data_IF_206996339412
#
_entry.id   IF_206996339412
#
_cell.length_a   1.000
_cell.length_b   1.000
_cell.length_c   1.000
_cell.angle_alpha   90.00
_cell.angle_beta   90.00
_cell.angle_gamma   90.00
#
_symmetry.space_group_name_H-M   'P 1'
#
loop_
_entity.id
_entity.type
_entity.pdbx_description
1 polymer ?
#
# COMPACT_ATOMS: atom_id res chain seq x y z
N UNK A 1 -7.06 6.40 14.33
CA UNK A 1 -8.83 6.37 14.12
C UNK A 1 -9.53 6.60 15.58
N UNK A 2 -10.41 7.67 15.75
CA UNK A 2 -11.21 7.49 16.91
C UNK A 2 -12.03 6.38 17.02
N UNK A 3 -13.30 5.94 17.84
CA UNK A 3 -14.61 5.17 17.55
C UNK A 3 -15.02 5.87 16.91
N UNK A 4 -15.73 4.78 16.49
CA UNK A 4 -17.48 5.35 15.33
C UNK A 4 -18.04 6.38 16.56
N UNK A 5 -18.56 7.48 15.59
CA UNK A 5 -19.12 8.28 16.55
C UNK A 5 -18.41 9.58 17.54
N UNK A 6 -17.48 9.40 17.69
CA UNK A 6 -16.58 10.22 19.10
C UNK A 6 -16.43 11.45 17.77
N UNK A 7 -16.85 12.52 18.38
CA UNK A 7 -16.78 13.59 17.71
C UNK A 7 -15.83 14.71 18.24
N UNK A 8 -15.46 14.19 19.58
CA UNK A 8 -14.17 15.26 20.80
C UNK A 8 -13.15 14.19 20.84
N UNK A 9 -12.29 12.98 20.31
CA UNK A 9 -11.99 11.59 20.33
C UNK A 9 -10.04 12.63 20.99
N UNK A 10 -9.84 11.94 22.08
CA UNK A 10 -8.62 12.63 22.38
C UNK A 10 -7.25 11.95 21.79
N UNK A 11 -6.44 13.10 21.81
CA UNK A 11 -5.23 11.95 20.20
C UNK A 11 -4.04 12.05 21.41
N UNK A 12 -3.11 11.18 21.13
CA UNK A 12 -2.05 10.87 21.52
C UNK A 12 -1.04 12.39 21.43
N UNK A 13 -0.90 12.06 22.93
CA UNK A 13 0.06 14.07 23.37
C UNK A 13 1.66 13.34 23.54
N UNK A 14 2.82 14.39 23.18
CA UNK A 14 4.15 14.15 23.69
C UNK A 14 4.15 14.62 24.91
N UNK A 15 4.86 13.79 25.92
CA UNK A 15 5.06 14.17 27.34
C UNK A 15 6.67 14.89 27.21
N UNK A 16 7.03 15.30 28.63
CA UNK A 16 7.89 16.07 28.50
C UNK A 16 9.43 15.91 27.76
N UNK A 17 9.61 13.88 27.83
CA UNK A 17 10.62 13.23 27.60
C UNK A 17 10.50 12.52 26.58
N UNK A 18 9.79 13.36 25.82
CA UNK A 18 9.53 13.10 24.33
C UNK A 18 9.19 11.91 23.69
N UNK A 19 8.63 10.87 25.13
CA UNK A 19 7.53 9.81 24.40
C UNK A 19 6.03 10.44 23.94
N UNK A 20 5.68 9.31 23.39
CA UNK A 20 3.88 10.02 22.61
C UNK A 20 3.70 8.53 24.22
N UNK A 21 2.55 9.38 24.64
CA UNK A 21 1.65 8.47 25.56
C UNK A 21 0.42 8.77 24.83
N UNK A 22 -0.51 7.12 24.97
CA UNK A 22 -1.58 7.00 24.21
C UNK A 22 -2.65 7.25 25.14
N UNK A 23 -4.43 7.86 24.12
CA UNK A 23 -5.45 7.44 24.90
C UNK A 23 -5.60 6.22 25.29
N UNK A 24 -6.15 5.92 26.83
CA UNK A 24 -6.66 4.38 27.22
C UNK A 24 -7.69 4.17 27.26
N UNK A 25 -8.24 3.14 27.77
CA UNK A 25 -9.60 2.57 28.07
C UNK A 25 -10.27 3.09 27.21
N UNK A 26 -11.93 3.56 27.42
CA UNK A 26 -13.08 4.39 26.24
C UNK A 26 -12.35 5.45 25.60
N UNK A 27 -11.06 5.83 25.58
CA UNK A 27 -10.66 7.18 25.06
C UNK A 27 -9.24 6.32 23.82
N UNK A 28 -9.17 5.19 23.95
CA UNK A 28 -8.09 4.50 23.27
C UNK A 28 -8.66 4.95 21.57
N UNK A 29 -7.58 4.75 20.70
CA UNK A 29 -7.96 5.20 19.44
C UNK A 29 -7.07 4.28 18.45
N UNK A 30 -7.34 3.49 17.30
CA UNK A 30 -6.75 2.49 16.58
C UNK A 30 -5.62 3.33 15.32
N UNK A 31 -4.53 2.82 15.96
CA UNK A 31 -3.30 3.33 14.54
C UNK A 31 -3.33 2.18 13.43
N UNK A 32 -2.98 2.86 12.17
CA UNK A 32 -3.05 1.80 10.85
C UNK A 32 -2.01 2.72 10.13
N UNK A 33 -1.63 2.01 9.20
CA UNK A 33 -0.43 2.80 8.74
C UNK A 33 -1.37 2.31 7.10
N UNK A 34 -1.62 4.13 6.61
CA UNK A 34 -2.29 4.29 4.86
C UNK A 34 -1.04 4.81 4.06
N UNK A 35 -1.24 4.63 2.97
CA UNK A 35 -0.88 5.60 1.99
C UNK A 35 -1.35 6.98 1.67
N UNK A 36 -1.07 8.04 1.62
CA UNK A 36 -1.64 9.09 1.11
C UNK A 36 -1.43 9.19 -0.71
N UNK A 37 -2.56 9.07 -0.67
CA UNK A 37 -2.79 8.76 -2.53
C UNK A 37 -2.22 10.25 -2.96
N UNK A 38 -2.90 11.22 -2.53
CA UNK A 38 -2.39 12.78 -2.93
C UNK A 38 -2.41 13.87 -1.48
N UNK A 39 -1.22 14.98 -2.03
CA UNK A 39 -1.09 15.91 -0.73
C UNK A 39 -1.44 17.15 -1.72
N UNK A 40 -2.45 17.63 -0.95
CA UNK A 40 -1.71 19.49 -1.63
C UNK A 40 -1.99 20.31 0.02
N UNK A 41 -0.45 20.69 -0.12
CA UNK A 41 -0.63 21.52 0.84
C UNK A 41 -0.98 23.22 0.51
N UNK A 42 -1.11 23.32 -0.41
CA UNK A 42 -1.99 24.50 -0.64
C UNK A 42 -3.20 24.96 -0.01
N UNK A 43 -3.86 23.99 -0.67
CA UNK A 43 -5.38 23.68 -0.21
C UNK A 43 -5.72 23.13 1.34
N UNK A 44 -4.21 22.21 1.89
CA UNK A 44 -4.19 21.55 2.98
C UNK A 44 -5.41 20.75 3.04
N UNK A 45 -4.95 19.96 1.84
CA UNK A 45 -5.79 18.60 1.82
C UNK A 45 -4.93 17.42 2.14
N UNK A 46 -5.42 16.43 2.23
CA UNK A 46 -4.90 15.10 1.57
C UNK A 46 -5.65 13.93 1.87
N UNK A 47 -5.27 13.34 0.47
CA UNK A 47 -6.49 11.83 0.25
C UNK A 47 -6.10 10.99 0.41
N UNK A 48 -7.00 9.96 1.06
CA UNK A 48 -6.11 8.52 1.66
C UNK A 48 -7.49 7.62 1.67
N UNK A 49 -7.35 6.24 0.83
CA UNK A 49 -7.66 5.43 0.50
C UNK A 49 -8.69 4.26 1.35
N UNK A 50 -9.33 4.27 1.79
CA UNK A 50 -9.21 2.92 2.62
C UNK A 50 -10.22 1.78 1.89
N UNK A 51 -9.66 0.76 2.04
CA UNK A 51 -10.07 -0.82 1.66
C UNK A 51 -11.14 -1.19 2.69
N UNK A 52 -12.19 -1.43 1.97
CA UNK A 52 -13.16 -1.51 3.12
C UNK A 52 -13.45 -3.23 2.88
N UNK A 53 -13.08 -3.43 4.36
CA UNK A 53 -12.91 -5.03 4.04
C UNK A 53 -13.20 -5.65 5.67
N UNK A 54 -14.23 -7.00 5.87
CA UNK A 54 -14.66 -7.18 7.37
C UNK A 54 -14.70 -5.96 8.31
N UNK A 55 -14.31 -6.81 9.53
CA UNK A 55 -14.86 -5.85 10.44
C UNK A 55 -13.60 -5.32 11.38
N UNK A 56 -12.55 -4.95 10.79
CA UNK A 56 -11.08 -4.04 11.14
C UNK A 56 -11.70 -2.38 11.89
N UNK A 57 -11.11 -1.86 12.80
CA UNK A 57 -11.18 -0.46 13.12
C UNK A 57 -11.20 0.43 12.15
N UNK A 58 -10.26 0.59 11.37
CA UNK A 58 -10.11 1.43 10.23
C UNK A 58 -11.78 1.21 8.83
N UNK A 59 -11.69 0.19 8.75
CA UNK A 59 -12.74 -0.10 7.65
C UNK A 59 -13.79 0.14 8.17
N UNK A 60 -14.55 -0.13 9.15
CA UNK A 60 -15.44 0.05 10.00
C UNK A 60 -15.70 1.71 10.23
N UNK A 61 -14.46 1.70 10.76
CA UNK A 61 -14.45 3.62 10.62
C UNK A 61 -14.68 4.62 9.38
N UNK A 62 -14.02 4.28 8.42
CA UNK A 62 -14.19 4.64 7.08
C UNK A 62 -15.61 4.44 6.71
N UNK A 63 -16.12 3.29 6.57
CA UNK A 63 -17.68 2.77 6.28
C UNK A 63 -18.78 4.04 6.65
N UNK A 64 -18.62 4.15 8.42
CA UNK A 64 -19.47 5.38 9.19
C UNK A 64 -19.47 6.30 9.03
N UNK A 65 -17.34 7.00 8.02
CA UNK A 65 -17.58 8.36 8.61
C UNK A 65 -18.57 8.89 7.69
N UNK A 66 -19.42 10.31 8.13
CA UNK A 66 -19.66 11.31 7.58
C UNK A 66 -18.95 12.30 7.04
N UNK A 67 -18.95 13.42 6.27
CA UNK A 67 -18.60 14.69 6.40
C UNK A 67 -18.23 15.44 8.05
N UNK A 68 -17.23 16.01 8.29
CA UNK A 68 -17.03 16.50 9.43
C UNK A 68 -16.21 15.58 10.82
N UNK A 69 -16.59 14.17 10.36
CA UNK A 69 -15.71 13.12 10.84
C UNK A 69 -14.08 13.29 11.36
N UNK A 70 -13.59 13.43 12.25
CA UNK A 70 -12.37 13.71 12.63
C UNK A 70 -11.26 12.46 12.45
N UNK A 71 -9.76 12.63 11.74
CA UNK A 71 -9.11 11.67 11.38
C UNK A 71 -7.76 12.45 12.38
N UNK A 72 -7.02 11.48 13.11
CA UNK A 72 -5.62 11.94 13.42
C UNK A 72 -4.62 11.26 12.27
N UNK A 73 -3.83 12.22 11.62
CA UNK A 73 -2.96 11.92 10.89
C UNK A 73 -1.44 11.58 11.33
N UNK A 74 -0.56 11.06 11.75
CA UNK A 74 0.41 11.30 11.69
C UNK A 74 1.83 11.14 10.71
N UNK A 75 2.90 11.62 9.81
CA UNK A 75 3.54 11.41 8.96
C UNK A 75 4.21 10.64 9.36
N UNK A 76 4.42 9.61 8.38
CA UNK A 76 5.76 8.11 8.14
C UNK A 76 6.98 9.30 7.16
N UNK A 77 8.12 8.88 7.44
CA UNK A 77 9.25 9.01 6.07
C UNK A 77 8.33 8.61 4.80
N UNK A 78 8.49 9.80 3.83
CA UNK A 78 8.49 9.85 2.37
C UNK A 78 8.90 8.74 1.50
N UNK A 79 8.42 8.19 0.60
CA UNK A 79 8.46 7.42 -0.39
C UNK A 79 9.32 7.51 -1.14
N UNK A 80 10.73 6.68 -0.60
CA UNK A 80 11.83 7.14 -1.89
C UNK A 80 11.56 7.64 -3.32
N UNK A 81 12.49 8.03 -4.30
CA UNK A 81 12.61 8.10 -5.20
C UNK A 81 12.49 6.76 -5.88
N UNK A 82 11.61 6.60 -7.02
CA UNK A 82 11.73 5.34 -7.74
C UNK A 82 12.69 5.40 -8.49
N UNK A 83 14.30 4.39 -8.73
CA UNK A 83 14.93 4.66 -9.95
C UNK A 83 14.29 4.76 -11.24
N UNK A 84 15.02 5.27 -12.36
CA UNK A 84 14.67 5.68 -13.37
C UNK A 84 14.43 4.91 -14.18
N UNK A 85 14.83 3.24 -14.25
CA UNK A 85 15.38 2.61 -15.25
C UNK A 85 13.79 1.63 -15.44
N UNK A 86 14.28 0.28 -15.21
CA UNK A 86 13.46 -1.04 -15.11
C UNK A 86 12.23 -0.69 -13.87
N UNK A 87 11.21 -0.77 -13.22
CA UNK A 87 10.33 -0.95 -12.77
C UNK A 87 9.42 -2.40 -12.64
N UNK A 88 9.30 -3.20 -11.72
CA UNK A 88 8.23 -4.21 -11.18
C UNK A 88 7.45 -3.55 -9.96
N UNK A 89 6.18 -3.22 -10.02
CA UNK A 89 5.29 -2.99 -9.37
C UNK A 89 4.18 -3.68 -9.13
N UNK A 90 4.23 -4.42 -7.80
CA UNK A 90 3.04 -5.47 -7.83
C UNK A 90 2.45 -5.12 -6.24
N UNK A 91 0.67 -5.40 -6.29
CA UNK A 91 0.20 -5.37 -4.91
C UNK A 91 -1.44 -6.10 -4.88
N UNK A 92 -1.94 -5.95 -3.81
CA UNK A 92 -3.62 -5.91 -4.05
C UNK A 92 -4.13 -4.21 -4.33
N UNK A 93 -5.24 -4.69 -3.63
CA UNK A 93 -6.30 -3.05 -3.63
C UNK A 93 -5.37 -2.14 -2.82
N UNK A 94 -4.74 -2.61 -1.67
CA UNK A 94 -4.39 -1.89 -0.55
C UNK A 94 -2.79 -1.13 -0.89
N UNK A 95 -2.46 -1.74 -1.87
CA UNK A 95 -1.06 -1.04 -2.42
C UNK A 95 -1.30 -0.14 -3.76
N UNK A 96 -2.75 0.18 -4.23
CA UNK A 96 -2.57 1.13 -5.50
C UNK A 96 -2.70 2.40 -5.19
N UNK A 97 -2.69 2.90 -4.11
CA UNK A 97 -2.12 3.93 -3.76
C UNK A 97 -0.89 4.54 -3.82
N UNK A 98 0.14 3.67 -3.19
CA UNK A 98 1.71 4.02 -3.59
C UNK A 98 1.71 3.55 -4.79
N UNK A 99 1.40 2.48 -5.68
CA UNK A 99 1.80 2.25 -7.01
C UNK A 99 1.68 3.50 -7.61
N UNK A 100 0.28 3.69 -7.95
CA UNK A 100 -0.31 5.33 -8.52
C UNK A 100 0.88 6.46 -8.19
N UNK A 101 1.34 6.93 -6.64
CA UNK A 101 2.12 7.44 -6.58
C UNK A 101 3.80 7.60 -7.06
N UNK A 102 4.10 6.33 -7.26
CA UNK A 102 5.07 5.80 -7.62
C UNK A 102 5.34 5.73 -9.23
N UNK A 103 4.19 5.47 -9.92
CA UNK A 103 3.98 5.70 -11.42
C UNK A 103 3.97 6.92 -12.04
N UNK A 104 2.92 7.57 -11.30
CA UNK A 104 2.79 9.38 -11.28
C UNK A 104 4.43 10.00 -10.87
N UNK A 105 5.29 9.83 -10.27
CA UNK A 105 7.04 10.38 -9.91
C UNK A 105 7.71 9.83 -11.04
N UNK A 106 7.05 8.68 -11.54
CA UNK A 106 8.01 7.77 -12.72
C UNK A 106 8.46 8.76 -14.00
N UNK A 107 9.82 8.45 -13.98
CA UNK A 107 10.60 9.45 -15.27
C UNK A 107 9.71 8.62 -16.90
N UNK A 108 9.57 9.72 -17.88
CA UNK A 108 8.83 9.30 -19.03
C UNK A 108 9.58 8.36 -20.08
N UNK A 109 10.59 8.45 -19.20
CA UNK A 109 11.69 6.62 -20.31
C UNK A 109 11.82 5.64 -18.98
N UNK A 110 11.56 5.64 -17.86
CA UNK A 110 10.89 4.38 -17.06
C UNK A 110 10.13 3.39 -17.99
N UNK A 111 10.36 2.11 -18.13
CA UNK A 111 10.11 1.18 -18.37
C UNK A 111 9.71 0.09 -17.06
N UNK A 112 8.63 -0.87 -17.96
CA UNK A 112 8.60 -1.96 -15.97
C UNK A 112 6.84 -2.50 -16.56
N UNK A 113 6.49 -2.92 -15.38
CA UNK A 113 5.26 -3.53 -15.42
C UNK A 113 4.50 -3.52 -13.93
N UNK A 114 3.19 -3.21 -13.85
CA UNK A 114 2.57 -3.14 -12.68
C UNK A 114 1.42 -4.15 -12.39
N UNK A 115 1.67 -4.58 -11.44
CA UNK A 115 0.78 -5.44 -11.36
C UNK A 115 -0.26 -5.77 -10.16
N UNK A 116 -1.67 -5.47 -10.46
CA UNK A 116 -2.60 -5.15 -9.50
C UNK A 116 -3.73 -6.34 -9.29
N UNK A 117 -3.31 -6.69 -8.12
CA UNK A 117 -4.74 -7.77 -7.99
C UNK A 117 -5.91 -7.52 -7.21
N UNK A 118 -6.86 -7.24 -7.60
CA UNK A 118 -8.05 -6.69 -7.26
C UNK A 118 -9.48 -7.40 -7.13
N UNK A 119 -10.61 -7.37 -7.06
CA UNK A 119 -11.50 -8.60 -6.54
C UNK A 119 -12.16 -9.08 -8.42
N UNK A 120 -12.42 -8.00 -9.11
CA UNK A 120 -12.85 -8.15 -10.12
C UNK A 120 -12.92 -6.70 -11.13
N UNK A 121 -13.05 -6.83 -11.89
CA UNK A 121 -12.84 -5.91 -13.28
C UNK A 121 -13.63 -4.32 -12.66
N UNK A 122 -14.46 -4.59 -12.07
CA UNK A 122 -15.50 -3.16 -11.72
C UNK A 122 -14.51 -2.50 -10.47
N UNK A 123 -13.18 -3.24 -9.61
CA UNK A 123 -12.69 -2.31 -8.95
C UNK A 123 -11.04 -1.39 -9.58
N UNK A 124 -11.17 -1.80 -11.07
CA UNK A 124 -10.08 -1.29 -12.34
C UNK A 124 -10.08 0.66 -12.24
N UNK A 125 -9.12 1.16 -12.04
CA UNK A 125 -8.92 2.13 -11.90
C UNK A 125 -8.06 2.89 -12.88
N UNK A 126 -8.35 3.99 -13.07
CA UNK A 126 -7.59 4.84 -13.99
C UNK A 126 -5.76 5.52 -13.21
N UNK A 127 -5.02 4.53 -14.03
CA UNK A 127 -3.86 5.32 -13.62
C UNK A 127 -2.78 5.90 -14.43
N UNK A 128 -2.63 6.96 -13.95
CA UNK A 128 -1.18 7.75 -14.66
C UNK A 128 -0.03 7.06 -14.54
N UNK A 129 0.74 6.37 -15.85
CA UNK A 129 1.80 5.43 -16.25
C UNK A 129 2.58 5.94 -16.83
N UNK A 130 4.18 6.16 -16.71
CA UNK A 130 4.66 6.15 -18.27
C UNK A 130 4.28 5.42 -19.51
N UNK A 131 4.84 5.69 -20.44
CA UNK A 131 4.37 5.10 -21.82
C UNK A 131 5.48 3.83 -21.64
N UNK A 132 6.31 3.55 -21.28
CA UNK A 132 6.93 2.38 -20.72
C UNK A 132 6.80 1.28 -20.03
N UNK A 133 5.72 2.07 -18.89
CA UNK A 133 5.07 0.41 -17.99
C UNK A 133 3.73 -0.02 -18.45
N UNK A 134 3.85 -1.31 -18.73
CA UNK A 134 2.51 -2.00 -18.77
C UNK A 134 1.90 -1.82 -17.06
N UNK A 135 0.30 -1.54 -17.39
CA UNK A 135 -0.28 -1.63 -16.42
C UNK A 135 -1.38 -2.97 -16.83
N UNK A 136 -1.40 -4.06 -15.97
CA UNK A 136 -1.83 -5.42 -15.85
C UNK A 136 -2.97 -5.29 -14.59
N UNK A 137 -3.75 -5.98 -14.88
CA UNK A 137 -5.07 -5.87 -13.58
C UNK A 137 -5.25 -7.40 -13.31
N UNK A 138 -4.82 -8.41 -12.30
CA UNK A 138 -5.44 -9.53 -11.69
C UNK A 138 -6.82 -10.00 -11.34
N UNK A 139 -7.79 -10.02 -11.95
CA UNK A 139 -8.91 -10.61 -11.49
C UNK A 139 -8.96 -11.85 -10.55
N UNK A 140 -9.57 -11.73 -9.06
CA UNK A 140 -9.48 -12.69 -8.20
C UNK A 140 -10.77 -13.83 -8.59
N UNK A 141 -12.00 -12.31 -8.76
CA UNK A 141 -13.22 -13.47 -9.75
C UNK A 141 -12.77 -14.75 -10.78
N UNK A 142 -11.96 -14.23 -11.39
CA UNK A 142 -11.38 -15.19 -12.76
C UNK A 142 -10.54 -16.15 -12.27
N UNK A 143 -9.75 -16.22 -11.34
CA UNK A 143 -9.06 -17.15 -10.58
C UNK A 143 -9.41 -18.35 -9.69
N UNK A 144 -8.57 -19.93 -9.72
CA UNK A 144 -8.81 -20.24 -8.62
C UNK A 144 -8.95 -19.76 -7.26
N UNK A 145 -9.68 -20.73 -6.21
CA UNK A 145 -9.70 -20.26 -4.88
C UNK A 145 -8.86 -19.85 -4.18
N UNK A 146 -7.67 -20.56 -4.73
CA UNK A 146 -6.66 -21.39 -3.83
C UNK A 146 -5.16 -20.34 -4.79
N UNK A 147 -5.66 -19.37 -5.51
CA UNK A 147 -4.35 -19.20 -6.19
C UNK A 147 -3.67 -17.63 -5.81
N UNK A 148 -2.17 -17.79 -6.23
CA UNK A 148 -1.31 -16.56 -5.70
C UNK A 148 -1.28 -16.06 -6.48
N UNK A 149 -2.27 -15.08 -7.24
CA UNK A 149 -2.46 -14.18 -8.78
C UNK A 149 -0.80 -13.07 -8.85
N UNK A 150 -0.15 -12.97 -7.67
CA UNK A 150 1.06 -12.01 -7.80
C UNK A 150 1.86 -12.70 -7.99
N UNK A 151 2.36 -14.14 -7.25
CA UNK A 151 3.02 -14.63 -7.24
C UNK A 151 3.37 -15.32 -8.39
N UNK A 152 2.25 -16.13 -8.64
CA UNK A 152 2.45 -16.46 -10.58
C UNK A 152 2.28 -15.57 -11.64
N UNK A 153 1.68 -14.42 -11.49
CA UNK A 153 2.07 -13.41 -12.57
C UNK A 153 3.56 -13.04 -12.62
N UNK A 154 4.22 -13.05 -11.60
CA UNK A 154 5.50 -12.26 -11.17
C UNK A 154 6.35 -13.26 -12.06
N UNK A 155 6.15 -15.12 -11.65
CA UNK A 155 7.13 -15.90 -12.18
C UNK A 155 6.91 -16.42 -13.94
N UNK A 156 5.84 -15.89 -14.38
CA UNK A 156 6.02 -15.73 -15.68
C UNK A 156 6.55 -15.13 -16.34
N UNK A 157 7.02 -13.88 -15.67
CA UNK A 157 7.83 -12.70 -16.05
C UNK A 157 9.42 -13.22 -16.90
N UNK A 158 9.74 -12.87 -17.48
CA UNK A 158 11.44 -12.64 -17.87
C UNK A 158 11.86 -11.70 -16.99
N UNK A 159 13.02 -12.45 -16.47
CA UNK A 159 13.90 -11.20 -16.27
C UNK A 159 14.36 -10.28 -16.95
N UNK A 160 14.55 -8.91 -16.47
CA UNK A 160 14.92 -8.33 -17.73
C UNK A 160 16.05 -7.97 -17.59
N UNK A 161 16.63 -7.49 -18.50
CA UNK A 161 17.84 -7.39 -19.13
C UNK A 161 18.55 -6.06 -18.05
N UNK A 162 20.11 -6.07 -17.86
CA UNK A 162 20.09 -4.96 -17.17
C UNK A 162 20.49 -5.07 -15.59
N UNK A 163 20.84 -3.64 -15.13
CA UNK A 163 21.00 -4.01 -13.60
C UNK A 163 20.26 -2.62 -13.18
N UNK A 164 19.79 -1.80 -13.58
CA UNK A 164 19.05 -0.34 -13.41
C UNK A 164 17.81 -1.34 -13.16
N UNK A 165 17.48 -2.19 -12.26
CA UNK A 165 16.01 -3.10 -12.18
C UNK A 165 15.99 -2.29 -10.34
N UNK A 166 14.30 -1.79 -10.42
CA UNK A 166 13.91 -2.06 -9.48
C UNK A 166 12.05 -2.77 -8.49
N UNK A 167 12.16 -3.50 -7.53
CA UNK A 167 10.61 -3.99 -7.77
C UNK A 167 9.97 -3.52 -6.33
N UNK A 168 9.23 -2.54 -6.51
CA UNK A 168 8.36 -2.62 -5.04
C UNK A 168 6.84 -3.26 -4.73
N UNK A 169 6.64 -3.92 -4.19
CA UNK A 169 5.66 -4.98 -3.76
C UNK A 169 5.09 -4.69 -2.09
N UNK A 170 3.44 -4.40 -2.49
CA UNK A 170 2.86 -4.25 -1.30
C UNK A 170 1.28 -5.19 -1.55
N UNK A 171 1.30 -5.77 -0.12
CA UNK A 171 0.42 -6.87 -0.58
C UNK A 171 0.31 -7.78 0.94
N UNK A 172 -0.46 -8.90 1.20
CA UNK A 172 -1.02 -10.11 1.99
C UNK A 172 0.68 -10.37 2.27
N UNK A 173 0.75 -10.67 3.57
CA UNK A 173 2.28 -10.84 4.22
C UNK A 173 2.71 -12.46 3.41
N UNK A 174 1.83 -13.32 3.04
CA UNK A 174 2.33 -14.52 2.32
C UNK A 174 3.03 -14.08 0.84
N UNK A 175 1.87 -13.58 0.33
CA UNK A 175 2.21 -13.54 -0.74
C UNK A 175 3.74 -12.74 -1.29
N UNK A 176 3.54 -11.57 -0.52
CA UNK A 176 4.93 -10.66 -0.24
C UNK A 176 6.37 -12.03 0.00
N UNK A 177 5.84 -12.65 0.84
CA UNK A 177 7.46 -13.26 1.37
C UNK A 177 7.40 -14.52 -0.04
N UNK A 178 6.43 -15.20 -0.80
CA UNK A 178 6.89 -16.01 -2.13
C UNK A 178 7.33 -14.89 -2.98
N UNK A 179 7.06 -13.45 -3.11
CA UNK A 179 7.58 -13.04 -4.51
C UNK A 179 8.81 -12.29 -4.20
N UNK A 180 8.55 -12.19 -2.37
CA UNK A 180 10.80 -11.47 -2.42
C UNK A 180 11.54 -12.74 -2.40
N UNK A 181 11.37 -14.07 -2.45
CA UNK A 181 11.87 -15.05 -2.16
C UNK A 181 12.36 -15.56 -3.48
N UNK A 182 11.12 -15.60 -4.65
CA UNK A 182 11.15 -15.28 -6.40
C UNK A 182 12.27 -14.11 -6.29
N UNK A 183 12.04 -12.99 -6.27
CA UNK A 183 12.49 -11.86 -6.85
C UNK A 183 14.41 -12.08 -6.57
N UNK A 184 15.00 -12.30 -5.29
CA UNK A 184 16.10 -12.57 -4.32
C UNK A 184 16.79 -14.28 -5.36
N UNK A 185 16.09 -15.07 -5.56
CA UNK A 185 16.38 -16.39 -6.37
C UNK A 185 16.68 -16.68 -7.40
N UNK A 186 15.20 -16.31 -8.17
CA UNK A 186 15.44 -16.41 -10.01
C UNK A 186 15.84 -15.02 -10.37
N UNK A 187 15.47 -13.68 -10.05
CA UNK A 187 15.80 -12.89 -10.63
C UNK A 187 17.40 -12.39 -9.41
N UNK A 188 17.93 -12.48 -8.81
CA UNK A 188 19.01 -12.44 -7.86
C UNK A 188 19.30 -10.75 -7.36
N UNK A 189 17.91 -10.13 -7.53
CA UNK A 189 17.87 -9.09 -6.74
C UNK A 189 18.34 -8.51 -5.39
N UNK A 190 19.35 -7.66 -5.25
CA UNK A 190 20.12 -7.45 -3.96
C UNK A 190 19.21 -6.35 -3.10
N UNK A 191 19.58 -6.20 -1.71
CA UNK A 191 18.18 -5.96 -0.94
C UNK A 191 18.07 -4.39 -1.26
N UNK A 192 19.02 -3.32 -2.20
CA UNK A 192 18.60 -1.91 -2.65
C UNK A 192 18.08 -2.31 -3.30
N UNK A 193 17.43 -3.40 -4.24
CA UNK A 193 16.90 -3.31 -5.91
C UNK A 193 15.32 -3.86 -5.43
N UNK A 194 14.81 -3.96 -4.09
CA UNK A 194 13.34 -4.26 -3.90
C UNK A 194 13.27 -3.73 -2.81
N UNK A 195 11.67 -3.46 -2.59
CA UNK A 195 11.02 -2.81 -1.39
C UNK A 195 9.57 -3.73 -1.17
N UNK A 196 9.70 -4.66 -0.19
CA UNK A 196 8.97 -5.76 -0.64
C UNK A 196 8.19 -5.82 0.84
N UNK A 197 6.75 -5.11 1.34
CA UNK A 197 5.99 -5.03 2.46
C UNK A 197 5.09 -5.90 2.64
N UNK A 198 4.60 -6.64 3.67
CA UNK A 198 3.31 -7.22 4.18
C UNK A 198 2.50 -6.18 4.91
N UNK A 199 1.20 -5.47 3.80
CA UNK A 199 0.55 -4.45 4.16
C UNK A 199 -0.63 -4.70 4.92
N UNK A 200 -1.18 -6.02 5.17
CA UNK A 200 -1.86 -7.09 5.87
C UNK A 200 -1.97 -7.77 6.02
N UNK A 201 -2.40 -8.55 7.20
CA UNK A 201 -2.15 -10.67 7.15
C UNK A 201 -3.21 -10.95 7.37
N UNK A 202 -4.06 -12.10 6.49
CA UNK A 202 -5.38 -12.77 6.53
C UNK A 202 -5.33 -13.41 8.00
N UNK A 203 -6.46 -12.95 8.80
CA UNK A 203 -6.88 -13.56 10.06
C UNK A 203 -6.22 -12.65 11.66
N UNK A 204 -5.70 -11.66 10.96
CA UNK A 204 -4.59 -10.87 11.69
C UNK A 204 -5.17 -9.30 11.33
N UNK A 205 -5.29 -8.96 12.85
CA UNK A 205 -5.18 -7.25 13.11
C UNK A 205 -3.54 -6.91 12.71
N UNK A 206 -3.33 -6.28 11.91
CA UNK A 206 -2.13 -5.75 12.11
C UNK A 206 -1.91 -4.51 12.78
N UNK A 207 -0.94 -4.58 14.18
CA UNK A 207 -0.58 -2.94 14.67
C UNK A 207 0.54 -2.58 13.74
N UNK A 208 0.92 -1.21 13.69
CA UNK A 208 1.68 -0.91 13.05
C UNK A 208 2.83 -1.08 14.16
N UNK A 209 4.00 -1.56 13.38
CA UNK A 209 5.38 -1.65 14.12
C UNK A 209 5.79 -0.51 14.23
N UNK A 210 6.07 -0.77 15.66
CA UNK A 210 6.78 0.17 16.86
C UNK A 210 8.36 0.84 16.77
#
# INVERSE_FOLDING_TARGET
>A
MPRVGDLAPRWPQVARDGRIVWPQGSHGVALRSYTSRRQDPAAGELDIDFVLHGDGPAATWAAAAAPGAVLGVASSAPLGDAPAGWLLLAGDETAIPAISRILAAAGAQTRGVALLEVAGPEEEQPLAAPPGVEVRWLHRSAAAPDADLLADAIAALPRPDGEDLFAWVGAESAAVRAVRADLRGRWGLRRAQHHAIGYWRRGRAMSPAG
#
